data_IF_875278465435
#
_entry.id   IF_875278465435
#
_cell.length_a   1.000
_cell.length_b   1.000
_cell.length_c   1.000
_cell.angle_alpha   90.00
_cell.angle_beta   90.00
_cell.angle_gamma   90.00
#
_symmetry.space_group_name_H-M   'P 1'
#
loop_
_entity.id
_entity.type
_entity.pdbx_description
1 polymer ?
#
# COMPACT_ATOMS: atom_id res chain seq x y z
N UNK A 1 8.56 -2.71 19.67
CA UNK A 1 8.38 -3.42 18.48
C UNK A 1 8.94 -2.69 16.87
N UNK A 2 9.88 -3.22 16.35
CA UNK A 2 10.52 -2.31 15.46
C UNK A 2 10.55 -3.02 13.86
N UNK A 3 10.93 -2.59 13.12
CA UNK A 3 10.39 -2.08 11.45
C UNK A 3 10.96 -4.28 11.39
N UNK A 4 12.62 -4.25 11.95
CA UNK A 4 12.41 -6.01 11.78
C UNK A 4 12.32 -6.88 12.04
N UNK A 5 10.95 -6.63 13.24
CA UNK A 5 10.28 -7.91 13.68
C UNK A 5 8.82 -7.93 13.39
N UNK A 6 8.81 -7.03 12.08
CA UNK A 6 7.25 -7.38 11.06
C UNK A 6 7.38 -8.64 10.68
N UNK A 7 6.54 -10.03 10.59
CA UNK A 7 5.90 -10.82 10.14
C UNK A 7 4.83 -10.57 8.87
N UNK A 8 4.75 -11.80 8.25
CA UNK A 8 3.88 -12.19 6.96
C UNK A 8 3.38 -10.88 6.51
N UNK A 9 1.86 -10.41 6.09
CA UNK A 9 1.45 -9.79 5.42
C UNK A 9 1.87 -8.00 5.39
N UNK A 10 2.04 -7.36 6.93
CA UNK A 10 2.25 -6.51 7.17
C UNK A 10 4.01 -6.21 7.18
N UNK A 11 4.73 -6.81 6.92
CA UNK A 11 6.08 -6.85 6.65
C UNK A 11 6.15 -6.51 4.65
N UNK A 12 5.03 -7.24 4.11
CA UNK A 12 4.58 -7.12 2.36
C UNK A 12 4.76 -5.96 2.61
N UNK A 13 3.75 -5.31 2.88
CA UNK A 13 2.98 -3.94 2.93
C UNK A 13 3.60 -2.55 3.67
N UNK A 14 4.09 -2.87 4.62
CA UNK A 14 5.31 -2.02 4.98
C UNK A 14 6.63 -1.76 4.01
N UNK A 15 6.88 -2.60 2.88
CA UNK A 15 8.19 -3.27 2.17
C UNK A 15 7.42 -2.14 0.94
N UNK A 16 6.39 -2.62 0.34
CA UNK A 16 5.71 -2.20 -0.76
C UNK A 16 5.46 -0.94 -0.69
N UNK A 17 4.70 -0.47 0.45
CA UNK A 17 4.51 1.20 0.52
C UNK A 17 5.95 1.63 0.81
N UNK A 18 6.87 1.58 1.30
CA UNK A 18 8.39 1.81 1.37
C UNK A 18 8.47 2.37 -0.08
N UNK A 19 8.89 1.41 -1.07
CA UNK A 19 9.09 1.12 -2.35
C UNK A 19 8.45 2.29 -2.89
N UNK A 20 6.92 2.38 -3.01
CA UNK A 20 6.27 3.44 -3.75
C UNK A 20 6.60 4.59 -3.44
N UNK A 21 6.71 4.77 -1.98
CA UNK A 21 6.91 6.49 -1.34
C UNK A 21 8.68 6.73 -2.00
N UNK A 22 9.69 5.63 -2.37
CA UNK A 22 10.74 6.22 -2.43
C UNK A 22 11.03 5.88 -3.95
N UNK A 23 9.78 5.00 -4.75
CA UNK A 23 10.00 5.16 -6.20
C UNK A 23 10.37 5.58 -7.49
N UNK A 24 10.18 7.25 -6.72
CA UNK A 24 10.30 8.40 -8.71
C UNK A 24 11.73 9.01 -7.64
N UNK A 25 12.42 8.87 -6.30
CA UNK A 25 13.45 9.14 -5.95
C UNK A 25 14.53 7.73 -6.60
N UNK A 26 14.11 6.57 -6.47
CA UNK A 26 15.08 5.63 -6.98
C UNK A 26 15.26 5.65 -8.47
N UNK A 27 14.26 6.06 -9.00
CA UNK A 27 14.35 6.36 -10.82
C UNK A 27 15.33 7.53 -11.28
N UNK A 28 14.98 8.48 -10.27
CA UNK A 28 16.09 9.82 -10.40
C UNK A 28 17.48 9.13 -10.24
N UNK A 29 17.57 8.90 -9.34
CA UNK A 29 19.28 8.29 -8.92
C UNK A 29 19.77 7.42 -9.76
N UNK A 30 18.90 6.45 -10.52
CA UNK A 30 19.32 5.45 -11.38
C UNK A 30 19.80 6.83 -12.68
N UNK A 31 18.72 7.34 -13.27
CA UNK A 31 18.95 8.10 -14.24
C UNK A 31 20.53 8.81 -13.95
N UNK A 32 20.20 9.64 -12.55
CA UNK A 32 21.56 10.76 -12.33
C UNK A 32 23.02 9.83 -12.33
N UNK A 33 22.64 8.54 -11.86
CA UNK A 33 23.93 7.80 -12.32
C UNK A 33 24.20 7.51 -13.05
N UNK A 34 23.32 7.06 -14.72
CA UNK A 34 23.61 6.73 -15.73
C UNK A 34 24.26 8.03 -16.09
N UNK A 35 23.88 9.30 -16.35
CA UNK A 35 24.23 10.72 -16.57
C UNK A 35 25.74 10.97 -16.47
N UNK A 36 25.96 10.95 -14.99
CA UNK A 36 27.23 10.89 -14.24
C UNK A 36 28.44 9.96 -14.92
N UNK A 37 27.51 8.49 -15.40
CA UNK A 37 28.66 7.27 -15.64
C UNK A 37 29.57 8.25 -16.82
N UNK A 38 28.25 8.52 -18.07
CA UNK A 38 28.59 9.19 -19.04
C UNK A 38 29.37 10.34 -19.30
N UNK A 39 29.54 11.29 -18.34
CA UNK A 39 30.08 12.27 -18.18
C UNK A 39 31.14 12.42 -17.62
N UNK A 40 31.83 11.13 -17.24
CA UNK A 40 33.17 10.55 -16.75
C UNK A 40 33.84 10.50 -17.90
N UNK A 41 33.40 10.61 -19.46
CA UNK A 41 34.26 10.48 -20.69
C UNK A 41 35.13 12.09 -20.71
N UNK A 42 34.57 13.50 -19.99
CA UNK A 42 35.73 14.14 -19.56
C UNK A 42 36.88 14.19 -19.04
N UNK A 43 36.66 12.93 -17.59
CA UNK A 43 37.38 12.72 -17.10
C UNK A 43 38.58 11.81 -17.82
N UNK A 44 37.94 10.85 -18.80
CA UNK A 44 38.43 9.79 -19.24
C UNK A 44 39.58 10.64 -20.34
N UNK A 45 39.03 11.75 -21.03
CA UNK A 45 39.39 12.98 -22.16
C UNK A 45 40.75 13.07 -21.70
N UNK A 46 40.74 13.93 -20.37
CA UNK A 46 42.03 14.67 -19.34
C UNK A 46 42.87 13.35 -19.16
N UNK A 47 42.37 12.23 -18.82
CA UNK A 47 43.64 11.11 -18.23
C UNK A 47 44.40 10.97 -20.12
N UNK A 48 43.65 10.69 -20.75
CA UNK A 48 44.04 10.36 -22.16
C UNK A 48 45.19 11.26 -23.00
N UNK A 49 44.81 12.52 -22.62
CA UNK A 49 45.22 14.01 -23.00
C UNK A 49 44.93 14.14 -24.69
N UNK A 50 43.64 13.53 -25.12
CA UNK A 50 42.96 13.72 -26.01
C UNK A 50 41.46 13.28 -25.94
N UNK A 51 40.29 13.58 -27.04
CA UNK A 51 39.38 12.75 -26.98
C UNK A 51 39.11 10.99 -26.80
N UNK A 52 38.52 10.36 -25.82
CA UNK A 52 38.33 9.20 -25.69
C UNK A 52 37.56 8.29 -26.18
N UNK A 53 38.06 8.02 -27.43
CA UNK A 53 37.67 6.85 -28.10
C UNK A 53 37.41 5.59 -27.92
N UNK A 54 38.64 5.31 -27.32
CA UNK A 54 38.79 3.82 -26.95
C UNK A 54 37.57 3.67 -25.38
N UNK A 55 37.07 4.93 -24.51
CA UNK A 55 36.33 4.35 -23.57
C UNK A 55 34.33 4.94 -24.16
N UNK A 56 34.70 5.43 -25.21
CA UNK A 56 33.26 5.86 -25.35
C UNK A 56 32.24 5.05 -25.65
N UNK A 57 32.67 3.84 -26.51
CA UNK A 57 31.47 2.96 -26.22
C UNK A 57 30.93 2.12 -24.82
N UNK A 58 32.00 2.08 -23.94
CA UNK A 58 31.63 1.40 -22.49
C UNK A 58 30.83 2.74 -22.04
N UNK A 59 31.24 3.66 -22.27
CA UNK A 59 30.48 4.75 -21.42
C UNK A 59 29.15 4.72 -21.90
N UNK A 60 28.79 5.00 -23.00
CA UNK A 60 27.47 5.20 -24.03
C UNK A 60 26.75 3.70 -23.52
N UNK A 61 27.38 2.39 -22.99
CA UNK A 61 27.13 1.21 -23.44
C UNK A 61 25.87 1.35 -21.94
N UNK A 62 25.84 2.33 -21.08
CA UNK A 62 24.89 2.22 -19.68
C UNK A 62 23.14 2.41 -20.56
N UNK A 63 23.48 3.03 -21.34
CA UNK A 63 21.88 3.45 -22.13
C UNK A 63 21.28 2.00 -22.60
N UNK A 64 21.70 0.81 -22.70
CA UNK A 64 21.40 -0.52 -22.70
C UNK A 64 20.52 -0.78 -21.08
N UNK A 65 21.15 -1.25 -20.01
CA UNK A 65 20.74 -1.57 -18.93
C UNK A 65 19.84 -0.69 -18.70
N UNK A 66 19.72 1.23 -18.70
CA UNK A 66 19.21 1.95 -18.47
C UNK A 66 17.55 1.51 -19.08
N UNK A 67 17.76 1.91 -20.43
CA UNK A 67 16.38 1.26 -21.00
C UNK A 67 15.67 0.03 -20.65
N UNK A 68 16.41 -0.61 -20.36
CA UNK A 68 16.08 -2.28 -19.82
C UNK A 68 15.07 -1.93 -18.21
N UNK A 69 15.77 -1.10 -18.01
CA UNK A 69 15.29 -0.82 -16.45
C UNK A 69 14.03 0.25 -15.98
N UNK A 70 14.26 1.44 -17.63
CA UNK A 70 13.41 2.03 -17.59
C UNK A 70 11.80 1.13 -17.75
N UNK A 71 11.66 -0.01 -18.69
CA UNK A 71 11.10 -0.58 -19.60
C UNK A 71 10.43 -1.68 -18.31
N UNK A 72 10.88 -2.24 -17.37
CA UNK A 72 10.66 -3.01 -16.67
C UNK A 72 9.82 -2.09 -15.26
N UNK A 73 10.29 -0.39 -14.91
CA UNK A 73 9.75 0.22 -13.94
C UNK A 73 8.32 0.81 -14.40
N UNK A 74 8.22 0.72 -15.87
CA UNK A 74 6.46 1.36 -16.29
C UNK A 74 5.89 0.24 -15.98
N UNK A 75 6.26 -1.28 -16.18
CA UNK A 75 5.05 -2.60 -15.98
C UNK A 75 5.63 -2.84 -14.73
N UNK A 76 5.84 -2.95 -13.46
CA UNK A 76 5.92 -3.39 -12.33
C UNK A 76 6.01 -2.31 -11.26
N UNK A 77 5.59 -2.70 -10.32
CA UNK A 77 5.74 -1.92 -9.05
C UNK A 77 6.62 -2.72 -7.59
N UNK A 78 6.60 -4.39 -8.00
CA UNK A 78 7.03 -5.42 -6.81
C UNK A 78 7.90 -4.38 -6.50
N UNK A 79 8.52 -4.33 -5.03
CA UNK A 79 9.51 -3.69 -4.42
C UNK A 79 10.49 -5.22 -5.05
N UNK A 80 10.31 -6.37 -4.54
CA UNK A 80 11.35 -7.32 -4.89
C UNK A 80 12.06 -7.04 -6.30
N UNK A 81 10.93 -6.94 -7.07
CA UNK A 81 11.68 -7.32 -8.51
C UNK A 81 12.43 -5.85 -8.71
N UNK A 82 11.80 -4.84 -8.56
CA UNK A 82 12.56 -3.55 -8.45
C UNK A 82 13.82 -3.02 -7.74
N UNK A 83 14.03 -4.00 -6.37
CA UNK A 83 15.48 -3.93 -5.65
C UNK A 83 16.29 -4.80 -6.53
N UNK A 84 16.05 -5.78 -7.36
CA UNK A 84 16.49 -6.57 -7.79
C UNK A 84 17.33 -5.40 -9.08
N UNK A 85 16.30 -5.30 -9.85
CA UNK A 85 16.44 -4.82 -10.88
C UNK A 85 17.71 -3.43 -11.08
N UNK A 86 17.06 -2.51 -9.75
CA UNK A 86 18.22 -1.35 -9.31
C UNK A 86 19.49 -1.69 -9.18
N UNK A 87 19.38 -2.68 -7.97
CA UNK A 87 20.80 -3.41 -7.71
C UNK A 87 21.57 -3.84 -9.00
N UNK A 88 20.65 -4.56 -10.05
CA UNK A 88 21.91 -5.47 -11.04
C UNK A 88 22.11 -4.44 -12.18
N UNK A 89 21.14 -3.30 -12.25
CA UNK A 89 21.82 -1.69 -13.02
C UNK A 89 23.04 -1.04 -12.26
N UNK A 90 23.15 -1.04 -11.06
CA UNK A 90 24.76 -0.27 -10.45
C UNK A 90 25.63 -1.59 -10.60
N UNK A 91 25.48 -2.69 -10.42
CA UNK A 91 26.19 -3.84 -10.77
C UNK A 91 26.77 -3.73 -11.96
N UNK A 92 25.80 -3.69 -13.16
CA UNK A 92 26.62 -3.91 -14.72
C UNK A 92 27.41 -1.99 -14.83
N UNK A 93 27.14 -1.66 -14.25
CA UNK A 93 27.72 -0.22 -13.82
C UNK A 93 29.34 -0.18 -13.64
N UNK A 94 29.71 -1.11 -12.28
CA UNK A 94 30.88 -1.42 -11.81
C UNK A 94 31.28 -1.92 -12.28
N UNK A 95 30.89 -3.48 -13.17
CA UNK A 95 31.55 -4.45 -13.91
C UNK A 95 31.85 -3.80 -14.84
N UNK A 96 30.91 -2.68 -15.94
CA UNK A 96 31.47 -2.03 -16.80
C UNK A 96 32.54 -1.29 -16.54
N UNK A 97 32.91 -0.74 -15.58
CA UNK A 97 33.93 0.55 -15.02
C UNK A 97 35.16 -0.65 -14.65
N UNK A 98 35.03 -1.40 -13.92
CA UNK A 98 36.38 -2.65 -13.68
C UNK A 98 36.57 -3.22 -14.91
N UNK A 99 35.89 -3.46 -16.74
CA UNK A 99 36.58 -3.76 -17.83
C UNK A 99 37.38 -2.28 -18.37
N UNK A 100 36.82 -1.11 -17.94
CA UNK A 100 37.57 -0.26 -18.55
C UNK A 100 39.18 0.08 -18.34
N UNK A 101 39.10 -0.18 -16.60
CA UNK A 101 40.73 0.03 -15.83
C UNK A 101 41.69 -0.71 -16.71
N UNK A 102 41.34 -2.16 -17.84
CA UNK A 102 42.26 -2.90 -18.53
C UNK A 102 42.57 -2.40 -19.55
N UNK A 103 41.97 -1.18 -20.12
CA UNK A 103 42.00 -0.29 -21.40
C UNK A 103 42.91 0.99 -20.56
N UNK A 104 42.63 1.78 -20.02
CA UNK A 104 43.11 3.08 -19.70
C UNK A 104 44.91 2.70 -19.45
N UNK A 105 45.08 3.91 -19.79
CA UNK A 105 47.13 4.05 -19.59
C UNK A 105 47.50 4.40 -18.12
N UNK A 106 46.31 5.18 -17.62
CA UNK A 106 46.91 5.26 -16.28
C UNK A 106 45.76 4.89 -15.50
N UNK A 107 45.92 4.50 -14.18
CA UNK A 107 44.40 3.77 -13.35
C UNK A 107 44.87 4.31 -11.98
N UNK A 108 45.65 5.36 -11.86
CA UNK A 108 45.83 6.24 -10.25
C UNK A 108 45.19 6.43 -9.66
N UNK A 109 44.01 7.39 -10.16
CA UNK A 109 42.58 7.32 -9.65
C UNK A 109 41.67 6.36 -9.75
N UNK A 110 41.76 5.43 -10.12
CA UNK A 110 40.79 4.83 -9.60
C UNK A 110 39.97 4.12 -8.46
N UNK A 111 40.86 4.18 -7.30
CA UNK A 111 39.45 4.75 -5.97
C UNK A 111 38.33 5.44 -5.78
N UNK A 112 39.13 6.88 -6.89
CA UNK A 112 37.48 7.92 -6.58
C UNK A 112 36.58 7.68 -7.21
N UNK A 113 36.80 6.75 -8.29
CA UNK A 113 35.44 6.39 -8.95
C UNK A 113 34.53 5.22 -8.23
N UNK A 114 34.96 4.42 -7.18
CA UNK A 114 34.40 3.39 -6.80
C UNK A 114 33.70 4.07 -5.53
N UNK A 115 34.10 5.24 -4.58
CA UNK A 115 33.45 6.24 -3.88
C UNK A 115 32.53 6.98 -4.53
N UNK A 116 31.99 7.31 -5.58
CA UNK A 116 31.15 7.99 -6.13
C UNK A 116 30.66 6.42 -6.61
N UNK A 117 30.49 5.38 -6.30
CA UNK A 117 29.50 4.52 -7.17
C UNK A 117 28.78 4.27 -5.76
N UNK A 118 29.68 3.88 -4.38
CA UNK A 118 29.24 3.52 -3.77
C UNK A 118 28.22 4.93 -2.67
N UNK A 119 28.36 6.15 -3.30
CA UNK A 119 27.15 7.06 -2.71
C UNK A 119 26.28 6.71 -3.96
N UNK A 120 26.13 6.36 -5.19
CA UNK A 120 24.70 5.86 -5.61
C UNK A 120 23.84 4.45 -4.83
N UNK A 121 25.02 3.66 -4.71
CA UNK A 121 24.24 2.23 -4.41
C UNK A 121 23.98 2.42 -3.24
N UNK A 122 24.33 3.36 -1.71
CA UNK A 122 23.68 4.40 -0.76
C UNK A 122 22.35 4.68 -1.15
N UNK A 123 22.40 5.94 -2.05
CA UNK A 123 20.88 6.41 -2.23
C UNK A 123 19.92 5.30 -2.34
N UNK A 124 19.60 4.07 -3.29
CA UNK A 124 19.18 3.08 -3.74
C UNK A 124 18.76 2.84 -2.38
N UNK A 125 19.70 2.28 -1.77
CA UNK A 125 19.22 1.61 -0.17
C UNK A 125 17.55 2.34 0.27
N UNK A 126 17.43 3.49 -0.04
CA UNK A 126 16.42 4.16 0.69
C UNK A 126 14.18 3.15 0.16
N UNK A 127 15.02 2.66 -1.58
CA UNK A 127 13.52 1.91 -1.42
C UNK A 127 13.40 0.61 -1.57
N UNK A 128 14.75 0.33 -1.20
CA UNK A 128 14.62 -1.23 -0.66
C UNK A 128 14.74 -2.11 0.63
N UNK A 129 14.92 -3.17 1.10
CA UNK A 129 14.42 -3.51 1.71
C UNK A 129 15.98 -3.89 2.52
N UNK A 130 16.13 -3.59 4.04
CA UNK A 130 17.12 -3.90 4.80
C UNK A 130 18.31 -4.37 4.43
N UNK A 131 18.17 -6.16 4.67
CA UNK A 131 18.76 -7.08 4.03
C UNK A 131 19.12 -7.37 2.69
N UNK A 132 17.96 -6.75 1.81
CA UNK A 132 18.73 -6.70 0.79
C UNK A 132 19.70 -5.52 0.71
N UNK A 133 19.44 -4.71 0.64
CA UNK A 133 20.25 -3.05 0.64
C UNK A 133 22.05 -3.76 1.06
N UNK A 134 22.39 -4.26 1.95
CA UNK A 134 23.22 -4.73 2.42
C UNK A 134 24.00 -5.53 2.02
N UNK A 135 23.47 -6.53 1.78
CA UNK A 135 24.37 -7.44 0.93
C UNK A 135 24.22 -7.28 -0.46
N UNK A 136 23.47 -5.93 -0.65
CA UNK A 136 24.01 -5.39 -2.30
C UNK A 136 24.99 -4.16 -2.45
N UNK A 137 25.27 -3.49 -1.18
CA UNK A 137 25.91 -2.74 -0.63
C UNK A 137 27.80 -3.64 -0.68
N UNK A 138 27.70 -4.41 0.28
CA UNK A 138 28.85 -5.20 0.37
C UNK A 138 29.29 -5.98 -0.45
N UNK A 139 28.32 -6.93 -1.32
CA UNK A 139 28.85 -7.19 -2.50
C UNK A 139 29.41 -6.64 -3.45
N UNK A 140 29.40 -5.13 -3.86
CA UNK A 140 30.48 -4.08 -4.03
C UNK A 140 31.73 -3.86 -3.72
N UNK A 141 32.06 -4.49 -2.68
CA UNK A 141 33.37 -4.58 -1.83
C UNK A 141 33.84 -5.87 -2.44
N UNK A 142 33.37 -6.71 -2.70
CA UNK A 142 33.56 -8.35 -2.45
C UNK A 142 34.00 -8.23 -3.92
N UNK A 143 32.84 -7.79 -5.00
CA UNK A 143 33.30 -7.62 -6.49
C UNK A 143 35.30 -6.87 -6.91
N UNK A 144 35.32 -5.85 -5.84
CA UNK A 144 36.50 -4.91 -6.24
C UNK A 144 37.66 -5.67 -5.42
N UNK A 145 37.27 -6.66 -4.36
CA UNK A 145 38.29 -7.37 -4.06
C UNK A 145 38.58 -8.42 -5.21
N UNK A 146 37.42 -8.84 -5.88
CA UNK A 146 38.03 -10.06 -7.03
C UNK A 146 38.31 -9.57 -8.43
N UNK A 147 38.12 -8.07 -8.59
CA UNK A 147 39.16 -7.43 -9.48
C UNK A 147 40.40 -7.49 -9.25
N UNK A 148 40.78 -7.17 -8.22
CA UNK A 148 42.20 -7.42 -8.20
C UNK A 148 43.47 -8.10 -8.25
N UNK A 149 42.55 -9.52 -8.58
CA UNK A 149 43.29 -10.72 -9.18
C UNK A 149 43.77 -10.07 -10.77
N UNK A 150 43.19 -9.30 -11.13
CA UNK A 150 43.55 -9.11 -12.57
C UNK A 150 43.72 -8.07 -12.87
N UNK A 151 43.85 -7.02 -11.91
CA UNK A 151 43.81 -5.41 -12.07
C UNK A 151 44.71 -5.04 -10.99
N UNK A 152 46.07 -4.81 -11.56
CA UNK A 152 47.15 -4.15 -10.57
C UNK A 152 47.25 -2.79 -10.10
N UNK A 153 45.58 -2.87 -9.21
CA UNK A 153 45.54 -0.89 -8.54
C UNK A 153 46.70 -0.37 -7.73
N UNK A 154 46.75 0.88 -8.11
CA UNK A 154 48.21 1.24 -7.65
C UNK A 154 48.67 1.47 -5.55
N UNK A 155 46.81 1.99 -5.54
CA UNK A 155 46.74 1.78 -4.20
C UNK A 155 45.66 0.96 -3.44
N UNK A 156 45.62 -0.48 -3.80
CA UNK A 156 44.38 -0.87 -3.31
C UNK A 156 44.48 -1.16 -1.57
N UNK A 157 45.46 -1.10 -1.06
CA UNK A 157 45.33 -1.16 0.69
C UNK A 157 44.41 0.34 0.88
N UNK A 158 44.59 1.51 0.19
CA UNK A 158 44.05 2.63 0.98
C UNK A 158 42.63 2.64 0.19
N UNK A 159 42.39 2.24 -1.34
CA UNK A 159 40.87 1.81 -1.46
C UNK A 159 39.92 0.91 -0.01
N UNK A 160 40.44 -0.42 -0.06
CA UNK A 160 39.79 -1.09 0.83
C UNK A 160 40.09 -0.38 2.38
N UNK A 161 40.41 0.47 2.74
CA UNK A 161 40.70 0.73 4.33
C UNK A 161 39.60 1.84 4.20
N UNK A 162 39.32 2.79 2.94
CA UNK A 162 38.25 3.61 3.11
C UNK A 162 37.01 3.03 2.72
N UNK A 163 36.79 2.12 1.86
CA UNK A 163 35.22 1.29 1.58
C UNK A 163 34.82 0.64 2.95
N UNK A 164 35.42 -0.15 4.15
CA UNK A 164 35.33 -0.36 5.51
C UNK A 164 34.42 0.31 6.27
N UNK A 165 34.66 1.64 6.40
CA UNK A 165 33.72 2.36 7.44
C UNK A 165 32.92 3.26 6.28
N UNK A 166 32.77 3.09 4.92
CA UNK A 166 31.97 3.69 3.87
C UNK A 166 30.78 2.41 3.79
N UNK A 167 31.11 1.67 3.96
CA UNK A 167 30.23 0.42 4.42
C UNK A 167 29.23 0.34 5.30
N UNK A 168 30.15 0.52 6.71
CA UNK A 168 29.58 0.76 7.95
C UNK A 168 28.68 1.90 8.04
N UNK A 169 28.93 3.09 7.20
CA UNK A 169 28.78 4.40 7.40
C UNK A 169 27.00 4.01 6.71
N UNK A 170 26.78 3.29 5.55
CA UNK A 170 25.91 3.02 4.78
C UNK A 170 24.97 2.16 5.68
N UNK A 171 25.06 1.13 6.20
CA UNK A 171 24.75 0.01 6.89
C UNK A 171 24.09 0.84 8.09
N UNK A 172 24.46 1.64 9.00
CA UNK A 172 24.07 2.78 9.72
C UNK A 172 23.13 3.61 9.43
N UNK A 173 23.02 4.40 8.18
CA UNK A 173 22.80 5.18 7.68
C UNK A 173 20.74 4.53 7.12
N UNK A 174 21.19 3.40 6.60
CA UNK A 174 20.30 2.63 6.14
C UNK A 174 18.94 1.91 6.99
N UNK A 175 20.09 1.78 8.48
CA UNK A 175 19.42 0.98 9.45
C UNK A 175 18.57 2.47 10.38
N UNK A 176 19.07 3.66 10.05
CA UNK A 176 18.50 4.84 10.82
C UNK A 176 17.38 5.43 10.13
N UNK A 177 17.55 5.18 8.60
CA UNK A 177 16.48 5.23 7.69
C UNK A 177 14.91 4.53 7.93
N UNK A 178 15.40 3.71 8.28
CA UNK A 178 14.27 2.56 8.22
C UNK A 178 13.52 2.38 9.78
N UNK A 179 14.44 3.15 10.73
CA UNK A 179 13.77 3.34 11.75
C UNK A 179 12.84 4.55 11.64
N UNK A 180 13.06 5.75 11.07
CA UNK A 180 12.33 6.87 10.37
C UNK A 180 11.16 6.78 9.92
N UNK A 181 11.78 5.72 8.96
CA UNK A 181 10.40 5.37 7.61
C UNK A 181 8.93 4.89 8.54
N UNK A 182 9.74 3.88 9.17
CA UNK A 182 8.65 2.82 10.22
C UNK A 182 7.88 3.90 10.96
N UNK A 183 8.67 4.73 11.44
CA UNK A 183 7.63 6.05 12.27
C UNK A 183 6.74 6.32 11.26
N UNK A 184 7.25 6.84 10.69
CA UNK A 184 6.34 7.55 9.67
C UNK A 184 5.39 6.45 9.03
N UNK A 185 5.34 5.48 8.62
CA UNK A 185 4.60 4.54 8.10
C UNK A 185 3.37 4.11 9.41
N UNK A 186 3.83 3.70 10.51
CA UNK A 186 2.86 3.90 11.64
C UNK A 186 1.84 5.25 11.70
N UNK A 187 2.74 6.51 11.88
CA UNK A 187 2.00 7.65 11.90
C UNK A 187 0.36 7.70 10.79
N UNK A 188 1.34 7.36 9.17
CA UNK A 188 0.53 7.18 8.64
C UNK A 188 -0.76 6.43 8.72
N UNK A 189 -0.50 4.83 9.38
CA UNK A 189 -1.44 4.18 9.65
C UNK A 189 -2.81 4.39 10.78
N UNK A 190 -2.13 5.69 11.63
CA UNK A 190 -2.74 5.70 12.80
C UNK A 190 -3.99 6.92 12.04
N UNK A 191 -3.13 7.69 11.39
CA UNK A 191 -3.97 8.79 10.50
C UNK A 191 -5.18 8.35 9.56
N UNK A 192 -5.03 7.03 9.01
CA UNK A 192 -5.98 6.70 7.97
C UNK A 192 -6.63 5.64 9.17
N UNK A 193 -6.26 5.02 10.00
CA UNK A 193 -7.45 4.56 11.08
C UNK A 193 -8.48 5.72 11.67
N UNK A 194 -7.71 6.88 12.26
CA UNK A 194 -8.54 8.18 12.49
C UNK A 194 -9.46 8.57 11.48
N UNK A 195 -9.19 8.59 10.14
CA UNK A 195 -9.99 9.21 9.02
C UNK A 195 -11.09 8.28 8.82
N UNK A 196 -10.30 7.30 9.26
CA UNK A 196 -11.44 6.08 8.53
C UNK A 196 -12.43 5.21 9.74
N UNK A 197 -12.32 5.71 11.00
CA UNK A 197 -12.79 4.84 11.63
C UNK A 197 -14.12 6.17 12.84
N UNK A 198 -15.43 5.80 13.16
CA UNK A 198 -15.87 6.58 13.66
C UNK A 198 -15.54 6.40 15.26
N UNK A 199 -15.19 7.67 16.02
CA UNK A 199 -14.93 8.03 17.16
C UNK A 199 -15.29 7.34 18.26
N UNK A 200 -17.04 6.86 18.07
CA UNK A 200 -17.71 6.97 19.18
C UNK A 200 -17.92 5.54 19.36
N UNK A 201 -18.05 4.95 18.14
CA UNK A 201 -18.65 3.56 17.82
C UNK A 201 -17.07 2.64 17.72
N UNK A 202 -16.13 3.25 17.22
CA UNK A 202 -14.94 2.57 16.32
C UNK A 202 -14.88 1.89 15.28
N UNK A 203 -16.58 1.39 14.58
CA UNK A 203 -16.56 0.65 13.48
C UNK A 203 -16.02 2.14 12.41
N UNK A 204 -15.73 1.39 11.19
CA UNK A 204 -15.63 2.18 10.03
C UNK A 204 -16.76 3.25 10.05
N UNK A 205 -16.22 4.69 9.48
CA UNK A 205 -17.33 5.64 8.80
C UNK A 205 -17.55 5.71 7.71
N UNK A 206 -18.27 6.27 6.96
CA UNK A 206 -18.59 6.63 5.47
C UNK A 206 -17.17 6.97 4.75
N UNK A 207 -16.48 7.74 5.03
CA UNK A 207 -15.20 7.76 4.04
C UNK A 207 -14.47 6.15 4.21
N UNK A 208 -14.45 4.89 5.00
CA UNK A 208 -14.09 3.83 4.27
C UNK A 208 -14.86 3.46 3.35
N UNK A 209 -15.91 3.55 2.84
CA UNK A 209 -16.70 3.19 1.84
C UNK A 209 -15.99 4.09 0.61
N UNK A 210 -15.76 5.45 0.52
CA UNK A 210 -15.12 5.88 -0.39
C UNK A 210 -13.98 5.37 -0.87
N UNK A 211 -12.87 4.82 0.05
CA UNK A 211 -11.63 3.84 -0.31
C UNK A 211 -11.81 2.85 -0.70
N UNK A 212 -12.58 1.99 -0.26
CA UNK A 212 -13.48 0.63 -1.15
C UNK A 212 -14.12 0.80 -2.56
N UNK A 213 -14.50 2.21 -2.73
CA UNK A 213 -14.84 2.24 -3.80
C UNK A 213 -14.32 3.12 -4.95
N UNK A 214 -13.41 3.90 -4.83
CA UNK A 214 -12.66 4.42 -5.68
C UNK A 214 -11.30 4.28 -6.41
N UNK A 215 -11.26 2.69 -5.64
CA UNK A 215 -10.42 1.61 -6.64
C UNK A 215 -11.57 1.28 -7.91
N UNK A 216 -11.93 1.97 -8.75
CA UNK A 216 -12.47 1.72 -10.08
C UNK A 216 -13.21 0.46 -10.39
N UNK A 217 -14.56 0.64 -8.92
CA UNK A 217 -15.34 -0.54 -9.00
C UNK A 217 -14.87 -2.13 -9.01
N UNK A 218 -13.73 -2.62 -8.77
CA UNK A 218 -12.81 -3.50 -9.08
C UNK A 218 -12.35 -4.11 -7.74
N UNK A 219 -12.32 -3.86 -6.33
CA UNK A 219 -11.79 -3.92 -5.25
C UNK A 219 -12.06 -5.50 -5.07
N UNK A 220 -13.52 -5.88 -5.47
CA UNK A 220 -14.15 -7.47 -5.23
C UNK A 220 -14.01 -7.92 -6.49
N UNK A 221 -13.95 -7.27 -7.89
CA UNK A 221 -13.66 -8.38 -9.25
C UNK A 221 -11.88 -8.67 -9.33
N UNK A 222 -11.17 -7.70 -8.61
CA UNK A 222 -9.54 -8.06 -8.48
C UNK A 222 -9.53 -9.03 -7.81
N UNK A 223 -9.98 -8.94 -6.47
CA UNK A 223 -9.67 -10.46 -5.50
C UNK A 223 -10.97 -11.95 -5.75
N UNK A 224 -11.77 -11.75 -7.48
CA UNK A 224 -12.60 -12.68 -7.71
C UNK A 224 -13.53 -13.16 -6.99
N UNK A 225 -13.91 -11.88 -5.69
CA UNK A 225 -14.90 -11.71 -4.79
C UNK A 225 -16.46 -12.20 -5.98
N UNK A 226 -17.57 -13.22 -5.72
CA UNK A 226 -18.76 -13.22 -7.22
C UNK A 226 -19.73 -12.71 -6.30
N UNK A 227 -20.13 -12.79 -5.21
CA UNK A 227 -21.02 -12.36 -4.82
C UNK A 227 -21.48 -11.59 -3.44
N UNK A 228 -21.80 -9.86 -3.50
CA UNK A 228 -21.61 -8.67 -2.61
C UNK A 228 -22.99 -8.39 -2.27
N UNK A 229 -23.73 -8.32 -0.84
CA UNK A 229 -24.69 -8.06 -0.59
C UNK A 229 -23.93 -6.91 0.52
N UNK A 230 -25.17 -5.71 0.15
CA UNK A 230 -25.32 -4.84 1.34
C UNK A 230 -26.38 -4.48 2.22
N UNK A 231 -26.32 -4.00 3.40
CA UNK A 231 -27.43 -3.73 4.25
C UNK A 231 -27.20 -2.53 4.75
N UNK A 232 -28.35 -1.55 4.89
CA UNK A 232 -28.25 -0.62 5.05
C UNK A 232 -29.80 -0.78 6.01
N UNK A 233 -29.01 -0.31 7.44
CA UNK A 233 -29.34 -0.22 8.92
C UNK A 233 -29.96 0.72 9.64
N UNK A 234 -31.11 0.99 10.31
CA UNK A 234 -31.57 2.27 11.04
C UNK A 234 -32.50 1.81 12.18
N UNK A 235 -31.87 2.43 13.44
CA UNK A 235 -32.33 2.36 14.53
C UNK A 235 -33.95 2.68 14.92
N UNK A 236 -34.75 2.01 14.88
CA UNK A 236 -36.23 2.79 14.71
C UNK A 236 -36.45 3.37 16.25
N UNK A 237 -37.04 4.62 15.91
CA UNK A 237 -37.51 6.08 16.93
C UNK A 237 -36.06 6.17 17.60
N UNK A 238 -34.97 6.52 17.57
CA UNK A 238 -33.85 6.37 17.66
C UNK A 238 -33.88 8.08 18.53
N UNK A 239 -34.19 8.86 17.65
CA UNK A 239 -34.72 10.32 17.91
C UNK A 239 -35.74 10.79 19.85
N UNK A 240 -36.63 9.36 19.38
CA UNK A 240 -37.29 9.37 20.84
C UNK A 240 -36.58 8.94 22.34
N UNK A 241 -35.37 7.96 22.05
CA UNK A 241 -34.62 7.92 22.73
C UNK A 241 -33.72 9.14 23.43
N UNK A 242 -33.31 9.82 22.45
CA UNK A 242 -32.50 10.64 22.76
C UNK A 242 -33.20 11.85 23.47
N UNK A 243 -34.71 11.76 22.82
CA UNK A 243 -35.39 13.16 23.94
C UNK A 243 -36.03 12.61 24.86
N UNK A 244 -35.87 11.47 25.18
CA UNK A 244 -36.46 11.09 26.57
C UNK A 244 -34.91 10.69 27.81
N UNK A 245 -34.12 10.00 27.08
CA UNK A 245 -32.65 9.68 27.74
C UNK A 245 -31.84 10.24 28.13
N UNK A 246 -31.62 11.67 27.07
CA UNK A 246 -30.58 12.08 26.68
C UNK A 246 -29.08 11.73 26.01
N UNK A 247 -28.57 12.72 25.09
CA UNK A 247 -27.32 12.03 24.15
C UNK A 247 -26.66 11.10 24.65
N UNK A 248 -26.09 11.35 26.16
CA UNK A 248 -25.64 10.03 26.48
C UNK A 248 -25.68 8.82 26.45
N UNK A 249 -27.35 8.73 26.50
CA UNK A 249 -27.86 7.30 26.82
C UNK A 249 -27.86 6.84 25.40
N UNK A 250 -28.18 7.84 24.50
CA UNK A 250 -28.29 7.63 22.73
C UNK A 250 -26.99 6.99 22.42
N UNK A 251 -25.76 7.55 23.02
CA UNK A 251 -24.46 7.28 22.12
C UNK A 251 -24.20 5.93 22.85
N UNK A 252 -24.65 5.59 24.50
CA UNK A 252 -24.61 4.04 24.95
C UNK A 252 -25.26 3.14 24.12
N UNK A 253 -26.26 3.62 23.25
CA UNK A 253 -27.32 2.60 22.40
C UNK A 253 -26.56 2.16 21.29
N UNK A 254 -25.74 3.63 20.79
CA UNK A 254 -25.01 3.50 19.16
C UNK A 254 -23.41 2.18 19.23
N UNK A 255 -23.39 2.51 20.66
CA UNK A 255 -22.15 1.44 21.03
C UNK A 255 -22.23 0.03 21.20
N UNK A 256 -23.58 -0.08 21.82
CA UNK A 256 -24.15 -1.87 22.13
C UNK A 256 -24.71 -2.38 20.87
N UNK A 257 -25.68 -1.20 19.84
CA UNK A 257 -25.74 -1.81 18.63
C UNK A 257 -24.62 -2.29 17.90
N UNK A 258 -23.16 -1.24 17.84
CA UNK A 258 -22.19 -1.52 16.97
C UNK A 258 -21.63 -2.91 17.13
N UNK A 259 -21.86 -3.18 18.66
CA UNK A 259 -20.39 -4.32 19.50
C UNK A 259 -22.03 -5.54 18.29
N UNK A 260 -23.06 -5.54 18.10
CA UNK A 260 -23.60 -6.51 17.92
C UNK A 260 -23.85 -6.69 16.70
N UNK A 261 -23.99 -5.71 15.83
CA UNK A 261 -24.03 -5.92 13.88
C UNK A 261 -22.49 -6.77 14.00
N UNK A 262 -20.98 -6.19 14.76
CA UNK A 262 -19.43 -6.85 14.13
C UNK A 262 -19.92 -8.08 14.77
N UNK A 263 -20.84 -8.54 16.15
CA UNK A 263 -20.79 -9.86 16.39
C UNK A 263 -21.61 -10.89 15.56
N UNK A 264 -22.56 -9.87 14.75
CA UNK A 264 -23.39 -11.11 13.68
C UNK A 264 -22.80 -11.28 12.29
N UNK A 265 -21.78 -10.24 12.39
CA UNK A 265 -20.85 -10.61 10.85
C UNK A 265 -19.33 -11.50 11.09
N UNK A 266 -19.02 -11.28 9.91
CA UNK A 266 -17.67 -12.57 9.84
C UNK A 266 -16.43 -11.38 9.87
N UNK A 267 -15.33 -11.76 10.12
CA UNK A 267 -14.02 -10.69 10.13
C UNK A 267 -13.91 -10.48 9.04
N UNK A 268 -14.54 -10.56 7.92
CA UNK A 268 -14.20 -10.39 6.80
C UNK A 268 -15.22 -9.15 6.05
N UNK A 269 -15.87 -9.14 6.60
CA UNK A 269 -17.24 -8.05 6.69
C UNK A 269 -16.90 -6.61 6.69
N UNK A 270 -17.49 -5.89 6.72
CA UNK A 270 -16.95 -4.16 6.44
C UNK A 270 -18.33 -4.06 7.62
N UNK A 271 -18.56 -3.34 8.46
CA UNK A 271 -19.82 -2.46 9.35
C UNK A 271 -19.10 -1.21 9.50
N UNK A 272 -19.92 -0.35 8.80
CA UNK A 272 -19.87 1.17 8.89
C UNK A 272 -20.98 1.90 9.63
N UNK A 273 -20.50 2.74 10.27
CA UNK A 273 -21.47 3.80 10.87
C UNK A 273 -21.58 4.83 9.89
N UNK A 274 -22.74 5.31 8.52
CA UNK A 274 -23.10 5.78 7.74
C UNK A 274 -23.85 6.88 8.37
N UNK A 275 -24.55 6.98 9.72
CA UNK A 275 -25.14 8.30 9.94
C UNK A 275 -25.21 8.42 11.08
N UNK A 276 -26.01 9.22 11.70
CA UNK A 276 -25.90 9.36 13.48
C UNK A 276 -26.70 8.30 13.86
N UNK A 277 -27.47 7.23 13.24
CA UNK A 277 -28.03 6.47 13.52
C UNK A 277 -28.38 5.47 12.49
N UNK A 278 -27.69 5.41 11.60
CA UNK A 278 -27.79 4.38 10.05
C UNK A 278 -26.27 3.79 10.42
N UNK A 279 -25.72 2.39 9.95
CA UNK A 279 -25.10 1.36 9.79
C UNK A 279 -25.29 0.87 8.67
N UNK A 280 -24.14 1.04 7.73
CA UNK A 280 -24.11 0.00 6.14
C UNK A 280 -23.60 -1.23 6.44
N UNK A 281 -23.53 -2.49 6.25
CA UNK A 281 -22.73 -3.44 6.36
C UNK A 281 -22.39 -3.98 4.88
N UNK A 282 -21.32 -4.46 4.01
CA UNK A 282 -20.80 -4.76 3.44
C UNK A 282 -20.48 -6.45 3.56
N UNK A 283 -21.18 -7.49 3.04
CA UNK A 283 -20.83 -8.70 3.01
C UNK A 283 -20.21 -9.74 1.89
N UNK A 284 -19.15 -9.73 2.13
CA UNK A 284 -18.39 -10.73 1.29
C UNK A 284 -18.80 -11.97 0.46
N UNK A 285 -18.26 -12.57 -0.82
CA UNK A 285 -19.08 -14.33 -0.35
C UNK A 285 -20.21 -14.18 -0.19
N UNK A 286 -21.56 -13.76 -0.21
CA UNK A 286 -22.76 -13.64 0.32
C UNK A 286 -23.71 -13.05 -0.76
N UNK A 287 -24.54 -14.18 -0.92
CA UNK A 287 -25.51 -14.43 -1.75
C UNK A 287 -27.12 -13.63 -0.74
N UNK A 288 -27.91 -13.67 -1.99
CA UNK A 288 -29.37 -13.05 -1.56
C UNK A 288 -29.91 -14.01 -0.13
N UNK A 289 -29.79 -14.88 -0.05
CA UNK A 289 -30.11 -15.61 1.17
C UNK A 289 -29.33 -15.46 2.48
N UNK A 290 -28.60 -15.45 2.07
CA UNK A 290 -27.26 -15.20 3.16
C UNK A 290 -27.37 -13.92 3.91
N UNK A 291 -27.53 -13.24 3.05
CA UNK A 291 -27.89 -11.55 3.73
C UNK A 291 -29.12 -10.90 4.27
N UNK A 292 -29.80 -11.94 3.80
CA UNK A 292 -31.34 -12.03 4.72
C UNK A 292 -31.21 -12.64 5.72
N UNK A 293 -30.63 -13.76 5.74
CA UNK A 293 -30.48 -14.38 7.03
C UNK A 293 -29.67 -13.52 7.76
N UNK A 294 -28.52 -12.91 7.83
CA UNK A 294 -27.31 -11.93 8.58
C UNK A 294 -28.18 -10.87 9.05
N UNK A 295 -29.15 -9.84 7.70
CA UNK A 295 -30.23 -8.80 8.44
C UNK A 295 -31.26 -9.74 9.37
N UNK A 296 -31.77 -10.68 9.34
CA UNK A 296 -32.88 -11.59 10.52
C UNK A 296 -32.07 -11.50 11.83
N UNK A 297 -30.76 -12.36 11.98
CA UNK A 297 -29.92 -12.47 12.94
C UNK A 297 -29.97 -10.61 13.45
N UNK A 298 -29.40 -10.15 12.74
CA UNK A 298 -28.86 -8.86 13.57
C UNK A 298 -30.36 -8.04 13.52
N UNK A 299 -31.20 -8.00 12.94
CA UNK A 299 -32.64 -7.75 13.63
C UNK A 299 -33.21 -8.08 14.94
N UNK A 300 -32.94 -9.89 15.43
CA UNK A 300 -33.80 -10.44 16.30
C UNK A 300 -32.75 -10.32 17.36
N UNK A 301 -31.25 -10.04 17.59
CA UNK A 301 -30.26 -9.26 18.19
C UNK A 301 -30.27 -8.59 18.65
N UNK A 302 -30.57 -7.09 18.18
CA UNK A 302 -31.22 -5.65 18.39
C UNK A 302 -32.09 -5.53 19.32
N UNK A 303 -33.43 -6.48 18.89
CA UNK A 303 -34.95 -6.59 19.21
C UNK A 303 -34.15 -7.41 20.78
N UNK A 304 -33.71 -8.52 21.20
CA UNK A 304 -33.47 -9.10 21.99
C UNK A 304 -32.65 -8.33 23.43
N UNK A 305 -31.94 -7.43 22.82
CA UNK A 305 -31.05 -6.46 23.57
C UNK A 305 -31.70 -5.82 24.61
N UNK A 306 -31.23 -6.69 26.05
CA UNK A 306 -31.46 -6.54 27.05
C UNK A 306 -30.75 -4.67 27.56
N UNK A 307 -30.79 -3.61 27.55
CA UNK A 307 -30.03 -2.34 28.30
C UNK A 307 -31.25 -1.86 29.36
N UNK A 308 -30.48 -1.53 29.72
CA UNK A 308 -32.03 -1.00 31.55
C UNK A 308 -31.92 0.82 30.53
N UNK A 309 -32.05 0.84 29.09
CA UNK A 309 -32.26 2.46 29.08
C UNK A 309 -33.47 2.08 28.27
N UNK A 310 -33.82 1.54 27.02
CA UNK A 310 -34.83 1.88 25.93
C UNK A 310 -34.96 0.19 25.29
N UNK A 311 -36.25 -0.21 25.28
CA UNK A 311 -36.39 -1.45 23.91
C UNK A 311 -36.29 -0.66 22.70
N UNK A 312 -35.44 -1.09 21.59
CA UNK A 312 -35.14 -0.84 20.38
C UNK A 312 -35.27 -1.47 19.37
N UNK A 313 -35.49 -1.29 18.34
CA UNK A 313 -35.19 -2.44 16.99
C UNK A 313 -34.84 -1.66 16.23
N UNK A 314 -34.86 -2.35 15.09
CA UNK A 314 -33.78 -1.66 13.61
C UNK A 314 -34.96 -2.22 11.94
N UNK A 315 -35.14 -1.20 11.32
CA UNK A 315 -35.16 -1.48 10.44
C UNK A 315 -34.03 -1.98 9.49
N UNK A 316 -34.44 -3.08 8.18
CA UNK A 316 -32.84 -3.10 7.21
C UNK A 316 -33.31 -3.46 6.03
N UNK A 317 -32.55 -2.35 5.44
CA UNK A 317 -33.41 -2.91 3.79
C UNK A 317 -31.64 -4.10 3.11
N UNK A 318 -32.05 -4.75 2.25
CA UNK A 318 -30.84 -5.25 1.97
C UNK A 318 -30.85 -5.53 0.43
N UNK A 319 -30.01 -5.64 0.02
CA UNK A 319 -29.60 -5.37 -1.59
C UNK A 319 -28.08 -6.44 -2.06
N UNK A 320 -28.53 -6.75 -3.05
CA UNK A 320 -27.33 -7.63 -4.03
C UNK A 320 -26.87 -6.78 -4.99
N UNK A 321 -25.21 -6.69 -4.59
CA UNK A 321 -24.66 -5.92 -5.54
C UNK A 321 -24.19 -6.76 -7.02
N UNK A 322 -25.08 -6.48 -8.13
CA UNK A 322 -24.82 -6.86 -9.43
C UNK A 322 -23.75 -6.35 -10.46
N UNK A 323 -22.98 -5.96 -9.81
CA UNK A 323 -21.69 -5.19 -10.89
C UNK A 323 -22.34 -3.75 -11.48
N UNK A 324 -23.52 -3.41 -11.01
CA UNK A 324 -23.73 -1.87 -11.09
C UNK A 324 -22.85 -0.92 -10.29
N UNK A 325 -23.30 0.39 -9.97
CA UNK A 325 -22.37 1.06 -9.53
C UNK A 325 -22.34 0.95 -7.96
N UNK A 326 -22.10 1.42 -7.31
CA UNK A 326 -22.10 1.40 -5.89
C UNK A 326 -22.93 2.23 -4.99
N UNK A 327 -22.91 3.19 -5.21
CA UNK A 327 -23.81 4.36 -5.59
C UNK A 327 -25.45 3.88 -5.31
N UNK A 328 -25.72 3.20 -6.71
CA UNK A 328 -26.75 2.19 -7.28
C UNK A 328 -27.30 1.26 -5.99
N UNK A 329 -25.89 0.39 -5.80
CA UNK A 329 -26.07 -0.64 -4.42
C UNK A 329 -26.95 0.16 -3.23
N UNK A 330 -26.91 1.12 -2.57
CA UNK A 330 -26.70 2.03 -1.87
C UNK A 330 -28.31 2.30 -1.92
N UNK A 331 -28.74 3.12 -3.00
CA UNK A 331 -30.05 3.21 -3.34
C UNK A 331 -31.25 1.74 -3.65
N UNK A 332 -30.32 1.56 -3.74
CA UNK A 332 -31.35 -0.15 -3.39
C UNK A 332 -31.61 -0.73 -2.13
N UNK A 333 -30.96 -0.51 -0.99
CA UNK A 333 -30.74 -1.04 0.20
C UNK A 333 -31.34 0.15 0.90
N UNK A 334 -31.71 1.35 0.72
CA UNK A 334 -32.26 2.65 1.15
C UNK A 334 -33.72 2.27 0.82
N UNK A 335 -33.99 2.31 -0.61
CA UNK A 335 -35.49 2.04 -0.85
C UNK A 335 -36.01 1.26 -0.13
N UNK A 336 -35.34 -0.30 0.03
CA UNK A 336 -35.76 -1.62 0.74
C UNK A 336 -35.86 -1.23 1.86
N UNK A 337 -34.85 -0.40 2.79
CA UNK A 337 -34.96 0.18 4.37
C UNK A 337 -36.37 1.00 4.39
N UNK A 338 -36.53 2.24 3.26
CA UNK A 338 -37.98 2.94 3.67
C UNK A 338 -39.24 2.26 3.55
N UNK A 339 -39.29 1.20 2.74
CA UNK A 339 -40.40 0.07 2.70
C UNK A 339 -40.50 -0.89 3.95
N UNK A 340 -39.37 -0.88 4.79
CA UNK A 340 -39.57 -1.96 5.99
C UNK A 340 -39.92 -0.93 7.10
N UNK A 341 -39.27 0.13 7.16
CA UNK A 341 -39.71 1.69 8.06
C UNK A 341 -41.77 1.91 8.08
N UNK A 342 -42.25 1.49 6.44
CA UNK A 342 -43.42 1.63 6.07
C UNK A 342 -44.30 0.73 6.71
N UNK A 343 -43.73 -1.00 6.25
CA UNK A 343 -44.42 -1.98 6.82
C UNK A 343 -44.61 -2.27 8.30
N UNK A 344 -44.39 -0.79 8.99
CA UNK A 344 -44.34 -1.05 10.39
C UNK A 344 -43.13 -1.21 11.31
N UNK A 345 -41.98 -1.44 10.61
CA UNK A 345 -40.47 -1.43 11.40
C UNK A 345 -40.23 -2.32 11.75
N UNK A 346 -39.51 -2.71 12.85
CA UNK A 346 -38.62 -3.42 13.31
C UNK A 346 -38.47 -4.84 12.27
N UNK A 347 -38.32 -4.77 11.18
CA UNK A 347 -38.72 -5.85 10.05
C UNK A 347 -37.24 -5.54 9.24
N UNK A 348 -37.03 -6.71 8.08
CA UNK A 348 -36.00 -6.79 7.20
C UNK A 348 -36.69 -6.19 5.45
N UNK A 349 -36.54 -5.57 4.90
CA UNK A 349 -36.74 -5.69 2.98
C UNK A 349 -35.78 -6.24 2.31
N UNK A 350 -35.93 -6.69 1.31
CA UNK A 350 -35.25 -7.13 0.31
C UNK A 350 -35.79 -6.03 -0.80
N UNK A 351 -34.45 -5.75 -1.79
CA UNK A 351 -34.52 -4.79 -2.91
C UNK A 351 -34.95 -6.37 -4.03
N UNK A 352 -35.61 -5.86 -4.61
CA UNK A 352 -35.98 -6.31 -6.18
C UNK A 352 -36.46 -5.66 -7.06
N UNK A 353 -36.15 -5.65 -8.33
CA UNK A 353 -36.25 -4.60 -9.28
C UNK A 353 -37.76 -4.68 -9.89
N UNK A 354 -38.41 -5.95 -9.78
CA UNK A 354 -39.54 -6.02 -10.11
C UNK A 354 -40.59 -5.60 -8.92
N UNK A 355 -40.66 -5.33 -7.98
CA UNK A 355 -41.38 -4.50 -6.83
C UNK A 355 -41.36 -2.69 -6.62
N UNK A 356 -39.69 -2.79 -7.19
CA UNK A 356 -39.92 -1.01 -6.96
C UNK A 356 -39.59 -0.19 -7.90
N UNK A 357 -39.77 -0.83 -9.66
CA UNK A 357 -40.13 -0.20 -10.79
C UNK A 357 -41.30 0.24 -10.70
N UNK A 358 -41.84 1.43 -11.07
CA UNK A 358 -43.13 1.69 -11.32
C UNK A 358 -44.04 1.00 -12.71
N UNK A 359 -45.12 -0.15 -11.98
CA UNK A 359 -45.56 -0.43 -13.40
C UNK A 359 -45.85 0.59 -14.11
N UNK A 360 -45.15 -0.14 -15.19
CA UNK A 360 -45.40 0.82 -16.61
C UNK A 360 -46.76 0.25 -16.95
N UNK A 361 -47.65 1.34 -17.19
CA UNK A 361 -49.44 1.21 -17.35
C UNK A 361 -49.37 0.63 -18.26
N UNK A 362 -49.90 -0.82 -18.30
CA UNK A 362 -50.05 -1.14 -19.86
C UNK A 362 -51.43 -0.31 -20.33
N UNK A 363 -51.27 0.22 -21.30
CA UNK A 363 -51.95 0.64 -22.12
C UNK A 363 -52.64 -0.47 -23.21
#
# INVERSE_FOLDING_TARGET
MGFLTLKGDLRKDYLQTKYEYYSKFNMWVIICGALADVCSLVSDGVIIGAFPYETLFNRLSVFIPLAIFLIIARRNNNYIVMSWVSYGFLYLLVINNILLLTILTDISHAGEGYIEWMMVFFLVTYATPFWGSVFACSGMMLLIYLSSFFIGYVDFGGMMALMFPMNVASVAVNYAMNVVYYDHYKTKKQLERASECDPLTGLYNRNKMKNITSLDGNFCIAKGINEISCLLVDIDYFKRVNDEFGHEKGDVILKQVADILIACVRESDIVIRWGGEEFFILLYECDKKQAESVAERIRKSVESMCNKIASITVSIGVAVHEGHSWEESVNHADLALYRAKDKGRNNIVLYSESEFSPKTSCT
#
